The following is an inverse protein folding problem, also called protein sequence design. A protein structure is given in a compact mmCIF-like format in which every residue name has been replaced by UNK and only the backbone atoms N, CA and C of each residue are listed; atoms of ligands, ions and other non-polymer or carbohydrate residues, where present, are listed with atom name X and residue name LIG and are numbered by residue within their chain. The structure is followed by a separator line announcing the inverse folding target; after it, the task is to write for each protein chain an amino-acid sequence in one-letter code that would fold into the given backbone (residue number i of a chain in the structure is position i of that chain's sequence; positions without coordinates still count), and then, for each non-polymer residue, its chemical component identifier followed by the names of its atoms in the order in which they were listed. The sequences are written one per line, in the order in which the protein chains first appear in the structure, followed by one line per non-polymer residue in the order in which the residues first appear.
data_IF_947231801316
#
_entry.id   IF_947231801316
#
_cell.length_a   1.000
_cell.length_b   1.000
_cell.length_c   1.000
_cell.angle_alpha   90.00
_cell.angle_beta   90.00
_cell.angle_gamma   90.00
#
_symmetry.space_group_name_H-M   'P 1'
#
loop_
_entity.id
_entity.type
_entity.pdbx_description
1 polymer ?
#
# COMPACT_ATOMS: atom_id res chain seq x y z
N UNK A 1 -20.96 5.98 -32.24
CA UNK A 1 -21.66 4.62 -32.06
C UNK A 1 -21.51 3.71 -30.81
N UNK A 2 -22.18 3.66 -29.61
CA UNK A 2 -23.13 4.17 -29.29
C UNK A 2 -23.40 4.35 -27.37
N UNK A 3 -24.10 5.05 -27.26
CA UNK A 3 -24.17 5.41 -25.61
C UNK A 3 -25.51 4.64 -25.33
N UNK A 4 -25.99 4.72 -24.29
CA UNK A 4 -26.82 4.41 -23.13
C UNK A 4 -27.40 3.29 -23.37
N UNK A 5 -26.72 2.38 -21.82
CA UNK A 5 -28.47 2.42 -20.69
C UNK A 5 -27.72 2.00 -19.69
N UNK A 6 -27.51 2.37 -18.52
CA UNK A 6 -27.50 2.12 -16.74
C UNK A 6 -28.25 3.37 -16.01
N UNK A 7 -29.77 2.73 -16.54
CA UNK A 7 -30.49 4.12 -15.63
C UNK A 7 -31.86 3.47 -14.86
N UNK A 8 -31.92 1.78 -15.19
CA UNK A 8 -33.58 1.39 -14.45
C UNK A 8 -32.97 0.27 -13.40
N UNK A 9 -32.10 0.02 -13.22
CA UNK A 9 -31.88 -0.07 -11.32
C UNK A 9 -32.30 1.22 -10.12
N UNK A 10 -32.17 2.05 -9.98
CA UNK A 10 -32.24 3.09 -9.16
C UNK A 10 -33.68 3.18 -9.02
N UNK A 11 -34.89 3.59 -9.48
CA UNK A 11 -36.46 3.51 -9.70
C UNK A 11 -36.66 2.54 -9.06
N UNK A 12 -36.38 1.22 -8.60
CA UNK A 12 -37.16 -0.21 -7.79
C UNK A 12 -36.68 0.08 -6.68
N UNK A 13 -35.81 0.61 -6.08
CA UNK A 13 -35.32 0.39 -5.06
C UNK A 13 -36.10 1.69 -4.34
N UNK A 14 -35.98 3.01 -4.88
CA UNK A 14 -37.30 3.74 -4.03
C UNK A 14 -38.53 3.79 -3.56
N UNK A 15 -38.95 2.33 -4.39
CA UNK A 15 -40.55 2.69 -4.04
C UNK A 15 -40.34 1.22 -3.04
N UNK A 16 -39.58 0.29 -2.88
CA UNK A 16 -39.70 -0.39 -1.72
C UNK A 16 -39.19 -0.03 -0.27
N UNK A 17 -38.51 0.98 -0.47
CA UNK A 17 -38.49 1.73 0.80
C UNK A 17 -39.11 2.72 1.11
N UNK A 18 -40.13 3.39 0.56
CA UNK A 18 -41.24 4.21 0.56
C UNK A 18 -42.46 3.21 1.04
N UNK A 19 -42.34 1.68 0.45
CA UNK A 19 -43.62 0.66 0.80
C UNK A 19 -43.11 0.65 2.50
N UNK A 20 -41.94 0.17 3.06
CA UNK A 20 -41.54 -0.02 4.06
C UNK A 20 -41.53 0.61 4.90
N UNK A 21 -41.58 1.94 5.05
CA UNK A 21 -42.01 3.02 5.69
C UNK A 21 -43.21 3.28 5.95
N UNK A 22 -44.29 2.78 5.36
CA UNK A 22 -45.94 3.32 5.76
C UNK A 22 -46.25 1.94 6.28
N UNK A 23 -45.44 0.58 6.71
CA UNK A 23 -45.70 -0.24 7.83
C UNK A 23 -45.43 0.04 8.82
N UNK A 24 -44.72 1.02 9.54
CA UNK A 24 -44.17 1.09 11.22
C UNK A 24 -44.93 2.20 11.28
N UNK A 25 -46.70 1.71 11.62
CA UNK A 25 -46.93 2.95 12.13
C UNK A 25 -47.51 2.24 13.79
N UNK A 26 -46.54 1.86 14.15
CA UNK A 26 -46.50 1.76 16.07
C UNK A 26 -45.16 2.70 16.58
N UNK A 27 -45.15 3.53 17.64
CA UNK A 27 -43.77 3.90 18.22
C UNK A 27 -43.65 3.00 19.19
N UNK A 28 -42.68 2.58 18.92
CA UNK A 28 -41.22 1.91 20.19
C UNK A 28 -40.41 1.59 19.51
N UNK A 29 -39.74 1.57 18.45
CA UNK A 29 -38.66 0.48 17.61
C UNK A 29 -37.98 1.35 16.91
N UNK A 30 -38.27 2.34 16.96
CA UNK A 30 -37.08 3.61 15.81
C UNK A 30 -35.82 3.86 16.01
N UNK A 31 -36.10 3.90 17.42
CA UNK A 31 -33.80 3.81 17.49
C UNK A 31 -33.14 3.20 17.74
N UNK A 32 -33.86 1.66 17.90
CA UNK A 32 -32.69 0.68 17.96
C UNK A 32 -32.89 0.14 16.03
N UNK A 33 -33.32 0.44 14.96
CA UNK A 33 -33.02 0.24 13.89
C UNK A 33 -32.03 0.91 13.12
N UNK A 34 -32.26 2.21 13.72
CA UNK A 34 -31.35 3.19 12.88
C UNK A 34 -30.33 3.33 13.79
N UNK A 35 -29.66 2.67 14.59
CA UNK A 35 -28.68 2.24 15.45
C UNK A 35 -28.01 0.85 14.78
N UNK A 36 -28.96 0.08 14.24
CA UNK A 36 -28.59 -1.34 13.35
C UNK A 36 -27.69 -0.68 12.04
N UNK A 37 -28.52 0.20 11.48
CA UNK A 37 -28.68 0.24 10.15
C UNK A 37 -27.26 1.17 9.60
N UNK A 38 -26.35 1.74 10.79
CA UNK A 38 -25.26 2.44 10.87
C UNK A 38 -24.18 1.20 10.56
N UNK A 39 -24.44 1.03 11.53
CA UNK A 39 -23.33 -0.43 11.74
C UNK A 39 -23.36 -1.49 10.78
N UNK A 40 -23.81 -1.40 9.66
CA UNK A 40 -23.98 -1.62 8.27
C UNK A 40 -23.55 -1.61 7.07
N UNK A 41 -23.02 0.05 7.60
CA UNK A 41 -22.50 0.72 6.10
C UNK A 41 -20.85 0.97 5.84
N UNK A 42 -20.24 0.06 6.69
CA UNK A 42 -18.91 0.36 6.78
C UNK A 42 -17.92 -0.89 6.73
N UNK A 43 -18.35 -2.39 6.12
CA UNK A 43 -17.23 -3.45 5.91
C UNK A 43 -17.58 -3.69 4.72
N UNK A 44 -16.57 -2.29 3.77
CA UNK A 44 -16.13 -3.25 2.17
C UNK A 44 -15.26 -4.32 2.84
N UNK A 45 -15.15 -5.42 1.73
CA UNK A 45 -13.92 -6.67 2.35
C UNK A 45 -13.07 -6.59 1.71
N UNK A 46 -11.94 -5.56 2.05
CA UNK A 46 -10.51 -5.16 1.90
C UNK A 46 -9.65 -6.67 2.20
N UNK A 47 -10.24 -7.73 2.23
CA UNK A 47 -9.39 -8.99 2.44
C UNK A 47 -9.32 -9.50 1.39
N UNK A 48 -9.42 -9.17 0.58
CA UNK A 48 -9.16 -9.99 -1.22
C UNK A 48 -7.43 -10.33 -1.29
N UNK A 49 -7.50 -10.83 -2.32
CA UNK A 49 -6.13 -10.93 -2.74
C UNK A 49 -5.31 -10.08 -3.73
N UNK A 50 -6.38 -10.18 -4.53
CA UNK A 50 -6.48 -9.04 -5.78
C UNK A 50 -7.10 -7.34 -5.24
N UNK A 51 -6.61 -6.64 -4.57
CA UNK A 51 -6.62 -5.24 -4.17
C UNK A 51 -5.31 -4.47 -4.38
N UNK A 52 -6.08 -3.09 -5.20
CA UNK A 52 -4.71 -1.98 -4.63
C UNK A 52 -4.40 -1.44 -3.25
N UNK A 53 -3.09 -0.80 -3.48
CA UNK A 53 -2.67 -0.70 -1.60
C UNK A 53 -3.19 0.61 -1.16
N UNK A 54 -3.54 0.64 0.26
CA UNK A 54 -3.67 1.10 0.51
C UNK A 54 -2.77 2.73 1.07
N UNK A 55 -3.12 3.59 1.34
CA UNK A 55 -1.90 4.92 1.69
C UNK A 55 -1.39 4.25 2.91
N UNK A 56 -1.67 3.85 3.90
CA UNK A 56 -1.34 3.17 5.09
C UNK A 56 -0.21 2.45 3.99
N UNK A 57 -0.48 1.24 3.64
CA UNK A 57 0.68 0.93 3.19
C UNK A 57 1.97 1.22 2.05
N UNK A 58 1.35 2.09 1.38
CA UNK A 58 2.55 2.84 0.46
C UNK A 58 3.69 3.75 1.24
N UNK A 59 2.87 4.45 2.50
CA UNK A 59 3.60 5.20 3.20
C UNK A 59 4.18 4.00 4.40
N UNK A 60 4.25 2.66 4.78
CA UNK A 60 5.12 2.28 5.28
C UNK A 60 5.91 1.60 4.80
N UNK A 61 5.98 1.25 3.37
CA UNK A 61 6.85 0.91 2.07
C UNK A 61 7.89 2.16 2.02
N UNK A 62 7.56 3.32 1.90
CA UNK A 62 8.42 4.31 1.90
C UNK A 62 9.35 4.41 2.81
N UNK A 63 8.49 4.34 3.96
CA UNK A 63 9.62 5.00 5.16
C UNK A 63 10.43 3.51 5.52
N UNK A 64 9.74 2.31 4.90
CA UNK A 64 10.78 1.74 5.21
C UNK A 64 12.20 1.38 4.43
N UNK A 65 11.69 1.28 3.03
CA UNK A 65 13.25 2.04 1.99
C UNK A 65 14.06 3.22 2.28
N UNK A 66 13.43 4.57 2.94
CA UNK A 66 13.87 5.70 3.05
C UNK A 66 15.13 5.36 4.46
N UNK A 67 14.33 4.64 5.71
CA UNK A 67 15.04 4.48 6.85
C UNK A 67 16.47 3.66 6.50
N UNK A 68 16.43 3.10 5.76
CA UNK A 68 17.32 1.40 5.04
C UNK A 68 18.50 2.42 4.51
N UNK A 69 17.96 3.42 3.56
CA UNK A 69 18.73 3.93 2.88
C UNK A 69 19.49 4.99 3.36
N UNK A 70 18.94 5.87 4.19
CA UNK A 70 19.91 6.75 5.08
C UNK A 70 20.61 6.01 6.13
N UNK A 71 20.52 4.69 6.84
CA UNK A 71 21.53 4.22 6.93
C UNK A 71 22.75 3.79 6.47
N UNK A 72 22.30 3.32 4.89
CA UNK A 72 23.58 2.83 4.19
C UNK A 72 24.30 3.80 4.13
N UNK A 73 23.90 5.17 3.74
CA UNK A 73 24.60 6.32 3.58
C UNK A 73 25.63 6.73 4.67
N UNK A 74 24.95 6.41 6.01
CA UNK A 74 25.71 6.88 7.36
C UNK A 74 26.93 6.54 7.58
N UNK A 75 27.24 5.17 6.69
CA UNK A 75 28.42 4.82 6.52
C UNK A 75 29.53 5.26 5.80
N UNK A 76 29.34 6.68 5.22
CA UNK A 76 30.30 7.03 4.10
C UNK A 76 30.78 8.26 5.19
N UNK A 77 31.73 8.14 6.35
CA UNK A 77 32.13 9.37 6.69
C UNK A 77 32.54 10.50 6.19
N UNK A 78 32.08 11.25 5.61
CA UNK A 78 32.49 12.53 4.91
C UNK A 78 32.42 13.88 5.39
N UNK A 79 33.37 14.74 5.16
CA UNK A 79 32.69 16.30 5.90
C UNK A 79 32.76 16.98 4.36
N UNK A 80 31.87 17.50 4.18
CA UNK A 80 31.56 19.00 2.91
C UNK A 80 32.09 20.14 3.22
N UNK A 81 33.02 20.35 2.39
CA UNK A 81 33.62 21.62 2.06
C UNK A 81 33.35 22.46 1.54
N UNK A 82 32.51 23.81 2.00
CA UNK A 82 31.64 24.75 1.23
C UNK A 82 31.93 25.82 1.38
N UNK A 83 32.83 26.48 -0.13
CA UNK A 83 33.19 27.71 0.04
C UNK A 83 33.96 28.29 -1.49
N UNK A 84 33.42 29.09 -2.35
CA UNK A 84 34.46 29.89 -3.49
C UNK A 84 35.41 30.24 -3.06
N UNK A 85 36.46 29.86 -3.01
CA UNK A 85 38.10 30.06 -2.78
C UNK A 85 38.95 29.19 -3.18
N UNK A 86 40.57 29.53 -3.23
CA UNK A 86 41.37 28.55 -3.22
C UNK A 86 42.24 28.61 -1.83
N UNK A 87 41.59 29.18 -0.89
CA UNK A 87 42.18 29.16 0.18
C UNK A 87 41.15 27.71 1.32
N UNK A 88 41.92 26.76 1.81
CA UNK A 88 40.72 25.96 2.35
C UNK A 88 40.40 26.33 3.46
N UNK A 89 41.57 26.84 4.22
CA UNK A 89 41.14 27.64 5.73
C UNK A 89 40.09 28.21 6.03
N UNK A 90 39.45 28.82 5.00
CA UNK A 90 37.91 29.83 5.01
C UNK A 90 37.05 28.58 4.36
N UNK A 91 37.23 27.46 4.23
CA UNK A 91 35.33 26.86 3.68
C UNK A 91 35.10 26.60 4.99
N UNK A 92 33.90 26.21 4.94
CA UNK A 92 32.69 26.11 6.21
C UNK A 92 32.84 24.68 6.08
N UNK A 93 33.52 23.70 6.72
CA UNK A 93 33.13 22.09 7.31
C UNK A 93 31.90 21.93 7.33
N UNK A 94 30.96 21.19 6.48
CA UNK A 94 29.50 20.90 6.98
C UNK A 94 29.56 19.23 7.53
N UNK A 95 28.72 18.94 8.16
CA UNK A 95 28.30 17.20 8.72
C UNK A 95 27.88 16.65 6.92
N UNK A 96 28.21 15.47 6.58
CA UNK A 96 27.38 14.94 5.47
C UNK A 96 26.31 14.51 5.86
N UNK A 97 26.25 13.81 7.25
CA UNK A 97 25.31 13.41 8.07
C UNK A 97 24.06 14.21 8.20
N UNK A 98 24.15 15.36 8.22
CA UNK A 98 23.32 16.32 8.53
C UNK A 98 22.77 17.27 7.00
N UNK A 99 23.24 16.85 6.25
CA UNK A 99 23.50 17.51 5.04
C UNK A 99 22.23 17.30 4.08
N UNK A 100 21.53 18.35 3.36
CA UNK A 100 20.68 18.43 2.35
C UNK A 100 21.11 17.52 1.34
N UNK A 101 22.31 17.77 0.89
CA UNK A 101 22.90 16.80 -0.26
C UNK A 101 22.45 14.71 -0.01
N UNK A 102 23.17 14.70 1.53
CA UNK A 102 22.62 13.04 1.57
C UNK A 102 21.05 13.29 1.89
N UNK A 103 20.21 13.77 1.58
CA UNK A 103 18.40 13.94 1.73
C UNK A 103 18.41 13.36 0.11
N UNK A 104 18.79 14.41 -0.41
CA UNK A 104 18.85 14.33 -1.91
C UNK A 104 19.24 13.01 -2.55
N UNK A 105 20.34 12.43 -1.99
CA UNK A 105 21.03 11.30 -2.24
C UNK A 105 19.86 10.06 -1.97
N UNK A 106 19.42 10.26 -0.74
CA UNK A 106 18.59 8.86 -0.46
C UNK A 106 16.82 9.34 -1.38
N UNK A 107 16.47 10.64 -1.40
CA UNK A 107 15.21 10.64 -2.10
C UNK A 107 15.08 10.16 -3.42
N UNK A 108 16.41 10.96 -4.79
CA UNK A 108 16.26 11.51 -5.82
C UNK A 108 17.18 10.54 -6.85
N UNK A 109 18.30 10.22 -5.85
CA UNK A 109 19.54 9.49 -7.10
C UNK A 109 19.61 8.07 -6.28
N UNK A 110 19.41 6.91 -7.02
CA UNK A 110 18.25 7.39 -8.11
C UNK A 110 16.76 6.78 -7.16
N UNK A 111 15.89 7.61 -7.64
CA UNK A 111 14.60 7.67 -7.08
C UNK A 111 14.29 6.39 -5.82
N UNK A 112 13.77 7.03 -4.67
CA UNK A 112 13.53 5.67 -3.51
C UNK A 112 12.15 5.28 -4.02
N UNK A 113 11.36 5.91 -4.87
CA UNK A 113 10.09 5.11 -5.30
C UNK A 113 10.35 4.02 -6.46
N UNK A 114 11.84 3.78 -7.34
CA UNK A 114 11.82 2.87 -7.81
C UNK A 114 12.39 1.64 -7.37
N UNK A 115 12.62 1.67 -6.10
CA UNK A 115 12.76 0.36 -5.13
C UNK A 115 11.77 0.10 -4.89
N UNK A 116 10.36 0.73 -4.90
CA UNK A 116 9.32 -0.67 -4.99
C UNK A 116 9.29 -1.25 -6.21
N UNK A 117 9.49 -1.10 -6.98
CA UNK A 117 9.92 -1.88 -8.02
C UNK A 117 10.43 -3.29 -8.18
N UNK A 118 10.97 -3.59 -6.95
CA UNK A 118 11.76 -4.51 -6.81
C UNK A 118 10.31 -5.40 -5.43
N UNK A 119 9.41 -4.83 -5.38
CA UNK A 119 8.76 -5.36 -4.41
C UNK A 119 7.87 -6.72 -5.16
N UNK A 120 6.71 -7.72 -4.91
CA UNK A 120 6.07 -8.59 -5.27
C UNK A 120 5.34 -8.68 -4.61
N UNK A 121 3.43 -8.93 -5.18
CA UNK A 121 2.46 -9.51 -3.95
C UNK A 121 2.48 -10.81 -3.87
N UNK A 122 2.70 -11.31 -2.70
CA UNK A 122 2.75 -12.14 -1.71
C UNK A 122 0.92 -12.50 -1.39
N UNK A 123 0.49 -12.64 -2.25
CA UNK A 123 -1.21 -13.12 -2.12
C UNK A 123 -1.43 -13.79 -0.57
N UNK A 124 -0.40 -14.97 -0.46
CA UNK A 124 -0.89 -15.86 0.78
C UNK A 124 -0.15 -15.21 2.28
N UNK A 125 0.30 -14.07 2.23
CA UNK A 125 0.13 -12.88 3.34
C UNK A 125 -0.92 -11.97 3.54
N UNK A 126 -1.12 -12.09 5.06
CA UNK A 126 -2.12 -10.79 5.65
C UNK A 126 -1.79 -8.89 5.08
N UNK A 127 -2.93 -8.22 5.01
CA UNK A 127 -2.66 -6.64 5.18
C UNK A 127 -1.19 -6.23 4.47
N UNK A 128 -0.69 -5.56 4.78
CA UNK A 128 0.66 -4.98 4.33
C UNK A 128 1.87 -5.98 3.87
N UNK A 129 1.84 -6.66 4.58
CA UNK A 129 3.03 -7.85 4.73
C UNK A 129 3.03 -8.68 3.31
N UNK A 130 1.94 -8.79 2.41
CA UNK A 130 1.97 -9.09 1.18
C UNK A 130 3.18 -7.89 0.28
N UNK A 131 3.37 -7.23 0.73
CA UNK A 131 4.57 -6.55 0.02
C UNK A 131 5.63 -7.07 0.30
N UNK A 132 6.33 -7.63 -0.38
CA UNK A 132 8.13 -8.19 -0.05
C UNK A 132 8.75 -8.04 -1.05
N UNK A 133 10.15 -8.33 -1.44
CA UNK A 133 10.91 -8.69 -2.31
C UNK A 133 11.58 -9.80 -2.48
N UNK A 134 11.64 -10.59 -3.76
CA UNK A 134 11.80 -11.66 -3.83
C UNK A 134 10.31 -12.74 -4.72
N UNK A 135 10.47 -13.91 -5.02
CA UNK A 135 9.38 -14.45 -5.97
C UNK A 135 8.62 -15.09 -4.65
N UNK A 136 6.75 -14.42 -5.19
CA UNK A 136 5.83 -15.29 -4.17
C UNK A 136 5.99 -17.24 -4.01
N UNK A 137 5.43 -17.45 -3.35
CA UNK A 137 5.63 -18.86 -2.34
C UNK A 137 4.72 -19.16 -4.15
N UNK A 138 3.44 -18.59 -4.28
CA UNK A 138 2.61 -19.17 -5.69
C UNK A 138 3.45 -19.26 -6.90
N UNK A 139 4.40 -18.30 -7.28
CA UNK A 139 4.98 -18.35 -8.58
C UNK A 139 6.39 -19.28 -8.71
N UNK A 140 6.94 -19.15 -7.29
CA UNK A 140 7.91 -20.04 -6.79
C UNK A 140 7.55 -21.54 -7.13
N UNK A 141 6.40 -21.90 -6.99
CA UNK A 141 5.27 -23.44 -7.30
C UNK A 141 5.30 -23.17 -8.96
N UNK A 142 4.98 -22.24 -9.50
CA UNK A 142 4.57 -22.26 -10.76
C UNK A 142 5.91 -22.56 -11.91
N UNK A 143 7.40 -21.76 -11.36
CA UNK A 143 8.53 -21.86 -12.05
C UNK A 143 8.61 -23.42 -11.68
N UNK A 144 8.79 -23.96 -10.65
CA UNK A 144 8.91 -25.23 -10.43
C UNK A 144 7.93 -25.99 -10.96
N UNK A 145 6.89 -26.17 -11.35
CA UNK A 145 6.05 -27.26 -11.94
C UNK A 145 7.19 -26.99 -13.41
N UNK A 146 7.11 -25.84 -14.09
CA UNK A 146 7.66 -25.89 -15.21
C UNK A 146 8.88 -26.38 -15.68
N UNK A 147 9.78 -25.90 -14.44
CA UNK A 147 11.43 -26.39 -14.45
C UNK A 147 11.17 -28.26 -14.29
N UNK A 148 10.46 -28.68 -13.82
CA UNK A 148 10.20 -30.43 -14.30
C UNK A 148 9.31 -30.54 -15.29
N UNK A 149 9.29 -29.70 -16.18
CA UNK A 149 8.64 -30.59 -17.57
C UNK A 149 7.27 -30.23 -17.77
N UNK A 150 6.57 -29.77 -16.61
CA UNK A 150 4.83 -29.64 -16.42
C UNK A 150 4.32 -28.85 -17.11
N UNK A 151 3.66 -28.66 -18.66
CA UNK A 151 3.13 -27.28 -19.17
C UNK A 151 2.29 -26.62 -18.33
N UNK A 152 2.72 -25.07 -18.07
CA UNK A 152 1.76 -24.44 -17.18
C UNK A 152 1.60 -23.83 -18.31
N UNK A 153 0.45 -23.37 -18.69
CA UNK A 153 0.16 -22.67 -19.40
C UNK A 153 -0.70 -21.45 -18.82
N UNK A 154 -0.31 -20.04 -18.67
CA UNK A 154 -0.99 -18.74 -17.72
C UNK A 154 -1.58 -17.58 -18.83
N UNK A 155 -1.22 -18.37 -20.19
CA UNK A 155 -2.17 -17.30 -21.60
C UNK A 155 -0.72 -16.13 -21.61
N UNK A 156 -0.10 -15.72 -20.52
CA UNK A 156 1.67 -14.88 -20.90
C UNK A 156 2.59 -15.75 -20.99
N UNK A 157 3.62 -14.91 -21.90
CA UNK A 157 4.80 -15.80 -22.16
C UNK A 157 5.69 -15.63 -20.90
N UNK A 158 6.50 -16.82 -21.03
CA UNK A 158 7.41 -16.93 -19.85
C UNK A 158 8.24 -15.73 -19.33
N UNK A 159 9.07 -14.79 -20.39
CA UNK A 159 9.56 -13.78 -20.03
C UNK A 159 8.60 -12.72 -19.10
N UNK A 160 7.63 -12.94 -19.27
CA UNK A 160 6.67 -11.42 -18.95
C UNK A 160 6.25 -12.33 -17.28
N UNK A 161 6.18 -13.19 -16.69
CA UNK A 161 5.64 -14.04 -15.68
C UNK A 161 6.35 -13.56 -14.30
N UNK A 162 7.58 -12.72 -14.43
CA UNK A 162 8.25 -12.05 -13.51
C UNK A 162 7.68 -10.69 -13.70
N UNK A 163 7.09 -10.05 -14.40
CA UNK A 163 7.20 -8.83 -14.28
C UNK A 163 5.69 -8.33 -13.12
N UNK A 164 6.43 -6.89 -12.82
CA UNK A 164 5.49 -6.23 -11.68
C UNK A 164 4.27 -6.09 -11.97
N UNK A 165 3.57 -6.70 -10.76
CA UNK A 165 1.87 -6.55 -10.46
C UNK A 165 1.38 -5.38 -10.82
N UNK A 166 0.06 -5.10 -11.20
CA UNK A 166 -0.61 -3.84 -11.13
C UNK A 166 -0.46 -3.34 -10.07
N UNK A 167 -0.53 -4.03 -8.87
CA UNK A 167 -0.43 -3.36 -7.53
C UNK A 167 0.73 -2.68 -7.02
N UNK A 168 2.04 -3.41 -7.65
CA UNK A 168 3.12 -2.56 -7.54
C UNK A 168 3.22 -1.18 -8.61
N UNK A 169 2.97 -1.62 -9.34
CA UNK A 169 2.62 -0.46 -10.55
C UNK A 169 1.57 0.82 -9.76
N UNK A 170 0.62 0.56 -8.98
CA UNK A 170 0.02 1.30 -8.43
C UNK A 170 1.03 2.02 -7.14
N UNK A 171 1.72 1.23 -6.48
CA UNK A 171 2.05 1.56 -5.13
C UNK A 171 3.38 2.59 -5.46
N UNK A 172 3.70 2.76 -6.76
CA UNK A 172 5.30 2.88 -7.31
C UNK A 172 4.41 4.37 -7.40
N UNK A 173 3.63 4.91 -8.44
CA UNK A 173 2.56 6.12 -8.84
C UNK A 173 2.29 6.36 -7.18
N UNK A 174 1.58 6.37 -6.22
CA UNK A 174 1.37 6.32 -4.75
C UNK A 174 2.78 6.96 -4.12
N UNK A 175 3.79 6.00 -4.02
CA UNK A 175 4.67 6.75 -3.70
C UNK A 175 5.63 8.19 -3.98
N UNK A 176 5.19 7.91 -5.61
CA UNK A 176 5.96 9.52 -5.79
C UNK A 176 4.90 10.48 -5.56
N UNK A 177 3.69 9.99 -5.79
CA UNK A 177 2.86 11.59 -5.61
C UNK A 177 3.16 11.65 -4.00
N UNK A 178 3.14 10.70 -2.52
CA UNK A 178 3.22 10.87 -1.44
C UNK A 178 4.70 11.70 -1.41
N UNK A 179 5.68 11.32 -1.70
CA UNK A 179 7.08 12.03 -1.78
C UNK A 179 6.32 13.35 -2.05
N UNK A 180 6.16 13.86 -2.99
CA UNK A 180 5.91 15.27 -3.46
C UNK A 180 4.87 15.65 -2.47
N UNK A 181 3.84 15.20 -2.32
CA UNK A 181 2.37 16.44 -1.81
C UNK A 181 3.35 16.34 -0.10
N UNK A 182 4.48 15.76 0.50
CA UNK A 182 4.89 15.59 1.50
C UNK A 182 6.38 15.94 1.77
N UNK A 183 7.07 16.55 0.61
CA UNK A 183 8.63 16.58 0.80
C UNK A 183 8.76 17.95 1.65
N UNK A 184 8.28 18.65 2.02
CA UNK A 184 8.01 19.68 3.42
C UNK A 184 8.47 19.05 4.92
N UNK A 185 7.25 17.82 5.26
CA UNK A 185 7.20 17.17 5.74
C UNK A 185 8.25 16.30 6.13
N UNK A 186 8.94 15.77 5.22
CA UNK A 186 9.79 14.83 5.01
C UNK A 186 11.13 15.64 5.75
N UNK A 187 11.68 16.57 4.51
CA UNK A 187 12.59 17.86 5.04
C UNK A 187 12.50 18.21 6.81
N UNK A 188 11.51 18.63 7.09
CA UNK A 188 11.29 19.46 8.49
C UNK A 188 11.33 18.14 9.27
N UNK A 189 11.18 16.60 9.31
CA UNK A 189 11.38 15.66 10.26
C UNK A 189 13.05 15.48 10.02
N UNK A 190 13.71 15.40 8.99
CA UNK A 190 14.86 15.65 8.14
C UNK A 190 16.10 16.42 9.47
N UNK A 191 15.95 17.83 9.21
CA UNK A 191 16.34 18.56 9.40
C UNK A 191 16.36 18.91 10.80
N UNK A 192 15.45 18.50 11.66
CA UNK A 192 15.06 18.68 12.66
C UNK A 192 15.44 17.71 13.93
N UNK A 193 15.11 17.55 14.86
CA UNK A 193 15.76 16.83 15.95
C UNK A 193 15.66 15.33 16.10
N UNK A 194 14.81 14.86 15.28
CA UNK A 194 14.56 13.62 14.81
C UNK A 194 14.65 12.62 15.88
N UNK A 195 13.88 13.28 17.14
CA UNK A 195 13.37 12.36 18.22
C UNK A 195 12.30 11.37 18.28
N UNK A 196 10.77 11.44 17.12
CA UNK A 196 10.10 11.09 16.66
C UNK A 196 11.00 10.32 16.12
N UNK A 197 10.33 9.18 15.94
CA UNK A 197 10.23 7.99 14.53
C UNK A 197 9.77 8.35 13.56
N UNK A 198 10.15 8.53 11.99
CA UNK A 198 9.86 8.95 10.64
C UNK A 198 8.33 8.11 10.44
N UNK A 199 7.92 7.05 10.65
CA UNK A 199 7.01 6.02 10.49
C UNK A 199 6.11 6.93 11.11
N UNK A 200 6.23 7.50 12.65
CA UNK A 200 5.21 8.06 13.53
C UNK A 200 4.78 9.20 12.43
N UNK A 201 6.12 10.08 12.73
CA UNK A 201 5.78 11.65 11.95
C UNK A 201 5.03 11.66 10.83
N UNK A 202 5.37 10.83 9.71
CA UNK A 202 5.35 10.64 8.06
C UNK A 202 4.12 10.10 8.49
N UNK A 203 3.63 8.86 8.05
CA UNK A 203 3.03 8.10 7.98
C UNK A 203 1.54 8.63 9.18
N UNK A 204 1.97 8.02 10.21
CA UNK A 204 0.35 8.28 11.24
C UNK A 204 0.57 9.45 11.65
N UNK A 205 1.14 10.90 11.64
CA UNK A 205 0.83 11.84 11.88
C UNK A 205 0.92 12.99 10.91
N UNK A 206 0.99 12.72 9.79
CA UNK A 206 1.06 13.60 8.62
C UNK A 206 0.05 13.07 7.38
N UNK A 207 0.49 11.66 7.32
CA UNK A 207 -0.38 10.58 5.55
C UNK A 207 -1.52 10.60 5.76
N UNK A 208 -1.74 10.02 6.84
CA UNK A 208 -2.82 9.09 8.04
C UNK A 208 -3.78 9.55 8.10
N UNK A 209 -3.95 10.95 8.88
CA UNK A 209 -4.65 11.81 9.69
C UNK A 209 -5.17 11.53 10.82
N UNK A 210 -5.08 9.93 11.14
CA UNK A 210 -6.00 8.93 12.06
C UNK A 210 -7.16 8.04 11.04
N UNK A 211 -6.78 7.60 9.85
CA UNK A 211 -7.19 6.88 9.63
C UNK A 211 -6.61 5.38 8.98
N UNK A 212 -7.07 4.31 9.04
CA UNK A 212 -6.74 3.26 8.42
C UNK A 212 -5.25 2.97 8.80
N UNK A 213 -4.85 3.15 10.32
CA UNK A 213 -3.01 2.75 10.92
C UNK A 213 -3.33 1.26 10.63
N UNK A 214 -3.68 0.79 11.04
CA UNK A 214 -3.67 -1.07 11.20
C UNK A 214 -1.96 -1.46 10.59
N UNK A 215 -2.10 -1.09 9.80
CA UNK A 215 -0.95 -1.94 8.89
C UNK A 215 0.88 -1.02 9.61
N UNK A 216 0.90 -0.27 10.02
CA UNK A 216 1.60 0.52 10.37
C UNK A 216 2.06 -0.76 11.51
N UNK A 217 1.09 -1.34 12.51
CA UNK A 217 1.91 -2.24 13.44
C UNK A 217 1.65 -3.72 13.15
N UNK A 218 1.31 -4.19 11.66
CA UNK A 218 1.94 -4.85 11.38
C UNK A 218 3.55 -5.50 11.09
N UNK A 219 3.40 -6.67 12.19
CA UNK A 219 5.45 -7.51 11.68
C UNK A 219 4.83 -8.68 10.98
N UNK A 220 6.47 -9.51 9.94
CA UNK A 220 6.12 -10.71 9.84
C UNK A 220 6.81 -11.33 10.79
N UNK A 221 6.18 -12.22 11.38
CA UNK A 221 7.15 -13.35 12.16
C UNK A 221 7.06 -14.57 11.43
N UNK A 222 6.53 -14.93 10.52
CA UNK A 222 6.11 -16.20 9.40
C UNK A 222 4.86 -16.82 9.24
N UNK A 223 4.06 -16.40 9.72
CA UNK A 223 2.92 -17.33 10.40
C UNK A 223 2.01 -16.10 10.08
N UNK A 224 2.32 -14.69 9.47
CA UNK A 224 1.08 -14.37 8.69
C UNK A 224 0.04 -14.48 7.86
N UNK A 225 -0.65 -15.78 7.59
CA UNK A 225 -0.62 -16.11 6.43
C UNK A 225 -2.29 -16.20 5.91
N UNK A 226 -3.11 -16.43 5.04
CA UNK A 226 -4.26 -16.33 4.69
C UNK A 226 -4.50 -17.74 4.42
N UNK A 227 -5.57 -17.85 5.52
CA UNK A 227 -6.18 -19.24 5.78
C UNK A 227 -6.95 -20.02 4.27
N UNK A 228 -6.74 -20.89 3.62
CA UNK A 228 -7.19 -21.30 2.39
C UNK A 228 -8.68 -22.33 2.74
N UNK A 229 -9.36 -21.79 3.80
CA UNK A 229 -10.22 -22.15 4.50
C UNK A 229 -11.62 -21.36 4.03
N UNK A 230 -11.68 -19.96 3.70
CA UNK A 230 -12.62 -19.02 3.08
C UNK A 230 -13.36 -19.25 2.15
N UNK A 231 -12.59 -19.91 1.17
CA UNK A 231 -12.82 -19.63 -0.37
C UNK A 231 -14.28 -20.95 -0.81
N UNK A 232 -14.95 -21.61 0.27
CA UNK A 232 -16.11 -22.43 -0.19
C UNK A 232 -17.45 -22.36 0.75
N UNK A 233 -17.60 -20.87 0.21
CA UNK A 233 -18.97 -20.63 -0.43
C UNK A 233 -19.35 -19.82 -1.74
N UNK A 234 -18.96 -20.12 -2.73
CA UNK A 234 -19.81 -19.44 -3.89
C UNK A 234 -19.02 -20.26 -5.15
N UNK A 235 -19.35 -21.67 -4.61
CA UNK A 235 -19.75 -22.39 -6.52
C UNK A 235 -20.09 -23.51 -6.09
N UNK A 236 -21.47 -23.90 -5.29
CA UNK A 236 -22.61 -24.84 -5.54
C UNK A 236 -23.76 -24.42 -6.02
N UNK A 237 -24.02 -23.37 -6.57
CA UNK A 237 -25.81 -23.13 -7.00
C UNK A 237 -25.67 -22.67 -8.94
N UNK A 238 -24.80 -23.40 -9.76
CA UNK A 238 -24.95 -23.32 -11.15
C UNK A 238 -24.88 -25.04 -11.74
N UNK A 239 -25.84 -26.25 -10.94
CA UNK A 239 -25.55 -27.07 -11.73
C UNK A 239 -27.27 -27.51 -11.28
N UNK A 240 -28.13 -27.63 -12.47
CA UNK A 240 -29.52 -28.05 -12.03
C UNK A 240 -30.34 -27.16 -12.44
N UNK A 241 -30.78 -27.02 -13.75
CA UNK A 241 -32.13 -27.87 -13.89
C UNK A 241 -33.08 -27.19 -15.40
N UNK A 242 -33.34 -28.58 -16.02
CA UNK A 242 -34.31 -28.46 -17.46
C UNK A 242 -33.18 -27.77 -19.11
#
# INVERSE_FOLDING_TARGET
MSSITSSTTRLKTRNLVLLILKLSASGAMKGLFILLCLVQWSVSDVTGPYRLPTKCEVCKIFVHELKDRLVKLNEKKEVLRLGQGLDESKKKAVSYEKSELKLIEAIHEPHICDEIKKYNVHAERIGSLRYAKGMSETMSTLHGLKNKGVKVELGIPDELWDAPNAEIGQMTRECYTMVEDHEESIEDWYFGDQTQDLLTYLCRDTVLEGEEQECLNEKWTGVERVDSSSDKKTSTRLKGEL
#
